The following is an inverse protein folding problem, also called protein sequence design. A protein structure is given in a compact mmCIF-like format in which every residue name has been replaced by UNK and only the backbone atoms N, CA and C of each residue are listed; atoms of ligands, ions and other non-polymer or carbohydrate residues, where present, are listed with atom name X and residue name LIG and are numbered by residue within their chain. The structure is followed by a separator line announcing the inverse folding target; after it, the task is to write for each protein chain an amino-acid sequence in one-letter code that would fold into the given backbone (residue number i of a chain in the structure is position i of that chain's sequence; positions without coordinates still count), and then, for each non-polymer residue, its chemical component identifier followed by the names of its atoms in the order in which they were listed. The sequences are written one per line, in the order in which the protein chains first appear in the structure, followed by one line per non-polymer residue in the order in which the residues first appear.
data_IF_099489143049
#
_entry.id   IF_099489143049
#
_cell.length_a   1.000
_cell.length_b   1.000
_cell.length_c   1.000
_cell.angle_alpha   90.00
_cell.angle_beta   90.00
_cell.angle_gamma   90.00
#
_symmetry.space_group_name_H-M   'P 1'
#
loop_
_entity.id
_entity.type
_entity.pdbx_description
1 polymer ?
#
# COMPACT_ATOMS: atom_id res chain seq x y z
N UNK A 1 -8.17 21.33 -32.68
CA UNK A 1 -7.92 21.83 -32.07
C UNK A 1 -7.56 22.18 -30.78
N UNK A 2 -9.18 22.57 -30.54
CA UNK A 2 -9.21 23.34 -29.47
C UNK A 2 -9.71 22.11 -28.72
N UNK A 3 -9.51 21.08 -29.02
CA UNK A 3 -9.78 20.09 -27.97
C UNK A 3 -9.00 20.02 -27.12
N UNK A 4 -7.63 20.53 -27.17
CA UNK A 4 -6.78 20.03 -26.48
C UNK A 4 -7.27 21.43 -25.05
N UNK A 5 -7.57 22.24 -25.63
CA UNK A 5 -8.22 23.04 -23.78
C UNK A 5 -8.98 22.33 -23.26
N UNK A 6 -10.00 21.25 -23.42
CA UNK A 6 -10.70 21.08 -22.81
C UNK A 6 -10.48 19.85 -22.32
N UNK A 7 -9.43 19.58 -22.23
CA UNK A 7 -8.90 18.38 -22.17
C UNK A 7 -8.43 19.03 -20.57
N UNK A 8 -7.55 19.97 -21.08
CA UNK A 8 -6.91 20.43 -19.52
C UNK A 8 -7.69 20.75 -18.40
N UNK A 9 -8.85 21.58 -19.31
CA UNK A 9 -9.99 21.86 -18.31
C UNK A 9 -10.44 20.27 -17.05
N UNK A 10 -10.79 19.52 -18.03
CA UNK A 10 -11.19 18.34 -16.88
C UNK A 10 -9.81 18.30 -16.63
N UNK A 11 -8.58 17.79 -16.81
CA UNK A 11 -7.69 17.50 -15.92
C UNK A 11 -7.40 18.12 -14.72
N UNK A 12 -7.79 19.17 -14.76
CA UNK A 12 -8.26 20.17 -13.66
C UNK A 12 -9.22 19.60 -12.75
N UNK A 13 -10.23 19.63 -13.20
CA UNK A 13 -11.34 19.29 -12.73
C UNK A 13 -10.71 18.13 -11.31
N UNK A 14 -10.36 17.17 -12.79
CA UNK A 14 -10.34 15.65 -12.01
C UNK A 14 -8.72 15.93 -10.81
N UNK A 15 -7.81 16.75 -11.27
CA UNK A 15 -7.21 17.36 -10.09
C UNK A 15 -7.66 17.60 -8.55
N UNK A 16 -8.59 18.49 -8.67
CA UNK A 16 -9.49 18.92 -7.34
C UNK A 16 -9.79 17.52 -6.43
N UNK A 17 -9.94 16.40 -7.19
CA UNK A 17 -10.65 15.30 -6.21
C UNK A 17 -9.87 14.23 -6.06
N UNK A 18 -8.88 14.58 -5.78
CA UNK A 18 -7.65 13.36 -5.64
C UNK A 18 -8.12 12.80 -3.68
N UNK A 19 -8.27 12.00 -3.72
CA UNK A 19 -8.64 11.14 -2.48
C UNK A 19 -7.52 11.60 -1.70
N UNK A 20 -7.69 11.79 -0.42
CA UNK A 20 -6.44 11.80 0.79
C UNK A 20 -5.55 10.60 0.80
N UNK A 21 -6.43 9.28 0.99
CA UNK A 21 -5.79 8.05 0.93
C UNK A 21 -4.74 8.15 -0.58
N UNK A 22 -4.74 8.88 -1.43
CA UNK A 22 -4.33 8.44 -2.83
C UNK A 22 -2.40 8.76 -2.25
N UNK A 23 -2.31 9.44 -1.59
CA UNK A 23 -1.28 9.76 -1.00
C UNK A 23 -0.50 8.50 -0.52
N UNK A 24 -1.12 7.89 0.34
CA UNK A 24 -0.30 6.57 1.00
C UNK A 24 -0.08 5.42 -0.20
N UNK A 25 -0.53 5.71 -1.37
CA UNK A 25 -0.22 4.36 -2.56
C UNK A 25 0.93 5.19 -2.88
N UNK A 26 1.99 4.12 -2.98
CA UNK A 26 3.77 4.48 -3.30
C UNK A 26 3.97 3.89 -4.85
N UNK A 27 2.79 2.69 -5.17
CA UNK A 27 2.80 2.09 -6.68
C UNK A 27 1.71 1.91 -7.53
N UNK A 28 1.80 2.05 -8.18
CA UNK A 28 0.13 2.04 -9.42
C UNK A 28 0.66 1.46 -10.47
N UNK A 29 0.52 0.31 -10.68
CA UNK A 29 0.82 -1.08 -12.04
C UNK A 29 -0.47 -1.33 -12.21
N UNK A 30 -0.69 -2.13 -13.01
CA UNK A 30 -1.36 -3.00 -13.86
C UNK A 30 -1.38 -4.16 -14.02
N UNK A 31 -0.51 -4.91 -13.62
CA UNK A 31 0.29 -6.29 -13.22
C UNK A 31 -0.62 -6.38 -11.63
N UNK A 32 -1.03 -7.64 -11.70
CA UNK A 32 -2.07 -7.99 -10.09
C UNK A 32 -0.53 -9.04 -9.53
N UNK A 33 -0.69 -8.38 -8.34
CA UNK A 33 0.50 -8.77 -7.55
C UNK A 33 -0.04 -10.87 -6.86
N UNK A 34 0.89 -11.37 -7.48
CA UNK A 34 0.35 -12.96 -7.13
C UNK A 34 0.00 -13.17 -5.77
N UNK A 35 -1.06 -14.16 -5.49
CA UNK A 35 -1.96 -14.61 -4.39
C UNK A 35 -0.06 -14.42 -3.06
N UNK A 36 -1.09 -13.91 -1.91
CA UNK A 36 -0.01 -13.93 -1.07
C UNK A 36 0.42 -15.37 -0.76
N UNK A 37 1.85 -15.83 -0.28
CA UNK A 37 2.30 -16.56 0.35
C UNK A 37 1.96 -17.13 1.79
N UNK A 38 1.87 -18.43 2.07
CA UNK A 38 1.45 -18.98 3.39
C UNK A 38 2.92 -19.02 4.44
N UNK A 39 2.84 -18.18 5.17
CA UNK A 39 4.63 -18.42 6.18
C UNK A 39 4.18 -18.50 7.75
N UNK A 40 4.60 -19.43 8.16
CA UNK A 40 3.91 -19.63 9.67
C UNK A 40 5.23 -18.83 10.60
N UNK A 41 4.57 -17.68 11.30
CA UNK A 41 5.54 -17.01 12.17
C UNK A 41 4.68 -16.96 13.56
N UNK A 42 5.20 -17.97 14.41
CA UNK A 42 4.47 -17.84 15.54
C UNK A 42 4.71 -16.70 16.16
N UNK A 43 3.63 -16.63 17.26
CA UNK A 43 3.52 -15.86 18.10
C UNK A 43 4.74 -15.41 18.99
N UNK A 44 5.49 -13.94 19.15
CA UNK A 44 6.46 -13.98 20.16
C UNK A 44 6.15 -13.11 20.97
N UNK A 45 6.62 -13.37 22.48
CA UNK A 45 6.06 -12.22 23.46
C UNK A 45 6.92 -11.09 22.84
N UNK A 46 6.52 -9.67 23.13
CA UNK A 46 7.43 -8.76 23.18
C UNK A 46 6.83 -8.31 21.19
N UNK A 47 7.00 -9.13 20.87
CA UNK A 47 7.44 -8.61 18.91
C UNK A 47 5.97 -8.57 18.09
N UNK A 48 5.84 -7.89 17.63
CA UNK A 48 4.40 -8.36 16.16
C UNK A 48 5.22 -8.95 15.03
N UNK A 49 4.13 -9.45 14.36
CA UNK A 49 4.39 -10.49 13.26
C UNK A 49 4.47 -9.16 11.90
N UNK A 50 5.39 -9.07 11.37
CA UNK A 50 4.82 -7.86 10.13
C UNK A 50 4.71 -9.28 9.13
N UNK A 51 3.28 -9.52 8.56
CA UNK A 51 3.34 -10.10 7.25
C UNK A 51 4.62 -10.00 5.95
N UNK A 52 4.69 -10.98 5.74
CA UNK A 52 5.46 -10.79 4.31
C UNK A 52 4.28 -10.22 3.35
N UNK A 53 4.71 -9.83 1.86
CA UNK A 53 4.24 -9.00 1.04
C UNK A 53 5.05 -9.17 -0.39
N UNK A 54 4.11 -9.09 -1.33
CA UNK A 54 4.75 -8.27 -2.36
C UNK A 54 4.90 -7.10 -2.87
N UNK A 55 6.51 -6.80 -3.31
CA UNK A 55 6.41 -5.37 -3.17
C UNK A 55 6.66 -5.59 -5.36
N UNK A 56 6.85 -4.50 -6.06
CA UNK A 56 6.69 -4.21 -7.29
C UNK A 56 8.13 -3.63 -7.15
N UNK A 57 9.12 -4.63 -8.49
CA UNK A 57 10.42 -4.14 -8.51
C UNK A 57 10.39 -3.04 -9.88
N UNK A 58 10.44 -1.83 -9.66
CA UNK A 58 9.78 -1.06 -10.61
C UNK A 58 11.30 -1.00 -12.38
N UNK A 59 12.11 -1.93 -11.62
CA UNK A 59 13.31 -2.28 -12.84
C UNK A 59 12.82 -3.04 -13.73
N UNK A 60 12.75 -4.17 -12.95
CA UNK A 60 12.31 -5.74 -13.66
C UNK A 60 11.19 -5.63 -13.83
N UNK A 61 10.02 -5.16 -13.64
CA UNK A 61 8.56 -4.59 -13.84
C UNK A 61 8.40 -6.50 -13.14
N UNK A 62 8.09 -6.47 -12.44
CA UNK A 62 7.74 -8.07 -11.34
C UNK A 62 7.33 -7.48 -10.07
N UNK A 63 6.67 -8.43 -9.34
CA UNK A 63 6.79 -8.12 -7.70
C UNK A 63 7.48 -9.45 -7.42
N UNK A 64 7.45 -8.94 -6.15
CA UNK A 64 8.82 -10.08 -5.35
C UNK A 64 8.27 -9.87 -4.05
N UNK A 65 8.54 -11.20 -3.50
CA UNK A 65 8.13 -11.33 -2.19
C UNK A 65 9.19 -10.83 -1.55
N UNK A 66 8.39 -10.66 -0.50
CA UNK A 66 9.04 -10.20 0.77
C UNK A 66 8.76 -10.73 2.12
N UNK A 67 9.58 -11.42 3.02
CA UNK A 67 9.12 -12.43 3.83
C UNK A 67 8.92 -11.51 5.06
N UNK A 68 7.90 -12.40 5.69
CA UNK A 68 7.48 -11.79 6.82
C UNK A 68 8.95 -11.68 7.87
N UNK A 69 8.16 -11.13 9.09
CA UNK A 69 9.48 -10.72 9.89
C UNK A 69 9.00 -10.30 11.21
N UNK A 70 9.59 -10.00 12.16
CA UNK A 70 9.19 -9.81 13.71
C UNK A 70 9.64 -8.58 13.82
N UNK A 71 8.69 -7.40 14.61
CA UNK A 71 9.51 -6.25 14.66
C UNK A 71 9.08 -6.27 16.25
N UNK A 72 9.67 -5.44 17.19
CA UNK A 72 9.31 -5.34 18.50
C UNK A 72 7.86 -4.53 18.49
N UNK A 73 6.92 -4.44 19.76
CA UNK A 73 5.82 -3.95 19.68
C UNK A 73 6.22 -2.33 19.96
N UNK A 74 5.76 -1.23 19.70
CA UNK A 74 5.69 -0.08 20.20
C UNK A 74 4.34 0.12 20.89
N UNK A 75 4.88 0.66 22.41
CA UNK A 75 3.63 1.32 23.37
C UNK A 75 2.93 2.01 22.44
N UNK A 76 1.70 1.94 22.50
CA UNK A 76 0.48 3.04 22.51
C UNK A 76 0.74 2.98 20.63
N UNK A 77 0.98 1.98 19.88
CA UNK A 77 0.99 2.06 18.72
C UNK A 77 0.75 0.71 17.68
N UNK A 78 0.24 0.59 16.92
CA UNK A 78 0.15 -0.33 15.90
C UNK A 78 0.35 -0.45 14.84
N UNK A 79 0.86 -1.71 14.02
CA UNK A 79 1.46 -1.74 12.83
C UNK A 79 0.44 -2.11 11.79
N UNK A 80 0.43 -1.45 10.65
CA UNK A 80 -0.86 -1.41 9.54
C UNK A 80 0.11 -1.99 8.80
N UNK A 81 -0.33 -3.14 7.93
CA UNK A 81 0.29 -4.21 7.24
C UNK A 81 0.22 -3.70 5.74
N UNK A 82 1.22 -3.81 4.98
CA UNK A 82 1.27 -3.17 3.56
C UNK A 82 0.17 -4.17 3.10
N UNK A 83 -0.32 -3.58 1.58
CA UNK A 83 -1.57 -4.03 0.99
C UNK A 83 -1.62 -3.66 -0.04
N UNK A 84 -2.38 -4.31 -1.03
CA UNK A 84 -2.31 -4.21 -2.31
C UNK A 84 -3.98 -3.86 -2.70
N UNK A 85 -4.20 -2.69 -3.39
CA UNK A 85 -6.16 -3.02 -3.97
C UNK A 85 -5.88 -2.60 -5.01
N UNK A 86 -6.57 -3.04 -5.55
CA UNK A 86 -7.15 -2.97 -7.28
C UNK A 86 -8.39 -1.87 -7.24
N UNK A 87 -8.29 -0.81 -8.04
CA UNK A 87 -8.92 0.38 -8.35
C UNK A 87 -9.22 0.23 -9.78
N UNK A 88 -9.84 0.17 -10.50
CA UNK A 88 -10.67 0.69 -11.33
C UNK A 88 -9.58 -0.15 -12.20
N UNK A 89 -9.10 -1.41 -12.53
CA UNK A 89 -8.17 -2.02 -13.25
C UNK A 89 -6.37 -2.15 -13.10
N UNK A 90 -6.57 -1.13 -12.09
CA UNK A 90 -5.04 -0.97 -11.94
C UNK A 90 -4.64 -1.06 -10.27
N UNK A 91 -3.64 -1.36 -9.92
CA UNK A 91 -3.23 -2.01 -8.34
C UNK A 91 -2.16 -1.21 -8.10
N UNK A 92 -2.70 -0.15 -6.50
CA UNK A 92 -2.06 0.06 -5.61
C UNK A 92 -1.11 -0.55 -4.21
N UNK A 93 -0.42 -0.13 -4.28
CA UNK A 93 0.45 -0.21 -3.35
C UNK A 93 0.28 0.64 -2.16
N UNK A 94 -0.06 0.16 -0.85
CA UNK A 94 0.03 0.71 0.36
C UNK A 94 0.84 0.18 1.31
N UNK A 95 2.36 1.13 1.54
CA UNK A 95 3.15 0.46 2.33
C UNK A 95 2.98 0.60 4.08
N UNK A 96 3.41 -0.38 4.52
CA UNK A 96 3.28 -0.68 6.16
C UNK A 96 3.53 1.01 7.07
N UNK A 97 3.52 0.39 7.92
CA UNK A 97 3.46 1.60 9.04
C UNK A 97 3.26 1.32 10.16
N UNK A 98 3.45 2.55 10.82
CA UNK A 98 3.09 2.38 12.23
C UNK A 98 1.93 3.51 12.84
N UNK A 99 0.93 3.33 13.59
CA UNK A 99 -0.32 4.34 13.84
C UNK A 99 -0.23 4.22 15.26
N UNK A 100 -0.35 5.23 15.85
CA UNK A 100 -1.14 5.59 17.10
C UNK A 100 -2.16 4.89 17.99
N UNK A 101 -2.21 4.13 18.51
CA UNK A 101 -3.47 3.46 19.05
C UNK A 101 -4.54 4.96 19.57
N UNK A 102 -6.02 4.99 19.17
CA UNK A 102 -6.78 5.96 19.66
C UNK A 102 -7.43 5.25 21.28
N UNK A 103 -6.81 5.52 21.83
CA UNK A 103 -7.76 5.25 22.94
C UNK A 103 -7.85 6.44 23.56
N UNK A 104 -8.80 6.13 24.37
CA UNK A 104 -9.52 7.31 25.17
C UNK A 104 -10.48 7.93 24.08
N UNK A 105 -11.16 7.90 23.25
CA UNK A 105 -11.89 8.34 22.32
C UNK A 105 -13.26 7.60 22.68
#
# INVERSE_FOLDING_TARGET
MNVRKTLLAVALAGSFAVPVYAERFAIDVETAPPAPRYEQLPAREGYIVTPGYYRYDTERREHTWVKGDYQAERRGEHFIAPEWREQNGRYLFNEGRWEKDNKGQ
#
